data_IF_552218224248
#
_entry.id   IF_552218224248
#
_cell.length_a   1.000
_cell.length_b   1.000
_cell.length_c   1.000
_cell.angle_alpha   90.00
_cell.angle_beta   90.00
_cell.angle_gamma   90.00
#
_symmetry.space_group_name_H-M   'P 1'
#
loop_
_entity.id
_entity.type
_entity.pdbx_description
1 polymer ?
#
# COMPACT_ATOMS: atom_id res chain seq x y z
N UNK A 1 10.51 -1.45 11.11
CA UNK A 1 8.47 -1.56 10.85
C UNK A 1 8.32 -1.38 12.06
N UNK A 2 6.75 -0.51 11.76
CA UNK A 2 6.09 -0.70 12.69
C UNK A 2 4.38 -0.76 12.14
N UNK A 3 3.90 -1.34 13.45
CA UNK A 3 2.29 -1.74 12.94
C UNK A 3 1.18 -1.12 13.50
N UNK A 4 0.75 -0.71 12.58
CA UNK A 4 -0.71 0.08 12.18
C UNK A 4 -2.01 0.10 13.05
N UNK A 5 -2.04 -1.22 13.85
CA UNK A 5 -3.08 -1.77 14.61
C UNK A 5 -2.28 -2.79 16.37
N UNK A 6 -2.89 -2.81 16.97
CA UNK A 6 -2.29 -3.74 18.17
C UNK A 6 -2.40 -5.01 17.44
N UNK A 7 -3.92 -5.65 17.00
CA UNK A 7 -3.95 -6.25 16.11
C UNK A 7 -2.75 -7.02 15.52
N UNK A 8 -2.58 -5.85 14.86
CA UNK A 8 -1.67 -6.55 13.81
C UNK A 8 0.27 -6.99 14.68
N UNK A 9 -0.14 -6.04 15.57
CA UNK A 9 1.18 -6.09 16.19
C UNK A 9 1.37 -7.50 16.72
N UNK A 10 0.54 -7.55 17.53
CA UNK A 10 0.33 -9.21 18.16
C UNK A 10 0.38 -10.19 17.32
N UNK A 11 -0.30 -10.39 16.00
CA UNK A 11 -0.31 -11.07 14.80
C UNK A 11 1.24 -10.93 14.59
N UNK A 12 2.00 -9.99 14.25
CA UNK A 12 3.51 -9.78 13.81
C UNK A 12 4.22 -10.75 14.60
N UNK A 13 4.36 -10.34 16.36
CA UNK A 13 4.83 -10.98 17.13
C UNK A 13 4.67 -12.35 17.02
N UNK A 14 3.64 -13.41 17.01
CA UNK A 14 3.80 -14.39 17.12
C UNK A 14 3.86 -15.32 15.93
N UNK A 15 4.20 -14.44 14.58
CA UNK A 15 4.65 -15.17 13.31
C UNK A 15 6.34 -14.91 13.43
N UNK A 16 6.91 -13.76 13.82
CA UNK A 16 8.40 -14.17 14.64
C UNK A 16 8.82 -15.11 15.09
N UNK A 17 7.92 -15.35 16.36
CA UNK A 17 7.89 -16.34 17.30
C UNK A 17 8.43 -17.81 16.56
N UNK A 18 7.70 -17.54 15.41
CA UNK A 18 7.62 -19.23 14.63
C UNK A 18 8.59 -18.99 13.18
N UNK A 19 9.45 -18.47 13.49
CA UNK A 19 10.52 -17.93 12.79
C UNK A 19 10.58 -17.56 11.26
N UNK A 20 8.72 -16.85 10.76
CA UNK A 20 8.72 -17.06 9.42
C UNK A 20 8.70 -15.00 9.20
N UNK A 21 9.30 -14.42 10.09
CA UNK A 21 9.58 -12.91 10.18
C UNK A 21 10.61 -12.26 9.47
N UNK A 22 11.74 -13.37 8.86
CA UNK A 22 12.49 -12.20 7.92
C UNK A 22 12.73 -12.93 6.50
N UNK A 23 12.33 -12.14 5.74
CA UNK A 23 12.55 -11.97 4.29
C UNK A 23 13.53 -11.15 4.22
N UNK A 24 14.57 -11.60 3.55
CA UNK A 24 15.74 -10.83 2.75
C UNK A 24 15.32 -11.13 1.12
N UNK A 25 15.03 -10.04 0.99
CA UNK A 25 15.13 -10.12 -0.93
C UNK A 25 16.24 -9.71 -1.31
N UNK A 26 16.50 -10.57 -2.32
CA UNK A 26 17.88 -10.33 -2.54
C UNK A 26 17.86 -8.88 -3.95
N UNK A 27 19.02 -8.56 -3.71
CA UNK A 27 19.46 -7.41 -4.64
C UNK A 27 18.97 -7.62 -6.27
N UNK A 28 18.33 -6.77 -7.11
CA UNK A 28 18.21 -6.63 -8.25
C UNK A 28 19.44 -7.38 -9.10
N UNK A 29 19.57 -7.99 -9.80
CA UNK A 29 20.62 -8.75 -10.67
C UNK A 29 20.56 -7.82 -11.65
N UNK A 30 22.18 -7.24 -11.78
CA UNK A 30 22.61 -6.24 -12.98
C UNK A 30 22.17 -6.78 -14.15
N UNK A 31 22.10 -7.90 -14.75
CA UNK A 31 21.65 -8.16 -15.53
C UNK A 31 20.06 -7.49 -15.87
N UNK A 32 19.54 -7.26 -15.28
CA UNK A 32 18.53 -6.38 -15.25
C UNK A 32 18.54 -5.08 -16.02
N UNK A 33 20.00 -4.44 -16.01
CA UNK A 33 19.91 -3.14 -16.19
C UNK A 33 19.21 -1.89 -17.12
N UNK A 34 19.28 -2.31 -18.37
CA UNK A 34 18.72 -1.65 -19.37
C UNK A 34 17.16 -1.70 -19.40
N UNK A 35 16.51 -2.81 -18.53
CA UNK A 35 15.34 -3.23 -18.69
C UNK A 35 14.58 -3.16 -17.21
N UNK A 36 15.27 -2.13 -16.40
CA UNK A 36 14.70 -1.49 -15.30
C UNK A 36 13.98 -0.04 -15.66
N UNK A 37 13.23 0.48 -15.66
CA UNK A 37 12.13 1.59 -15.60
C UNK A 37 12.10 2.16 -14.17
N UNK A 38 12.62 3.12 -13.52
CA UNK A 38 12.12 3.55 -12.73
C UNK A 38 10.93 4.49 -12.65
N UNK A 39 10.04 4.33 -11.53
CA UNK A 39 8.64 5.40 -11.81
C UNK A 39 9.30 7.16 -10.95
N UNK A 40 9.53 7.83 -11.92
CA UNK A 40 9.67 9.20 -11.34
C UNK A 40 8.96 9.59 -11.82
N UNK A 41 8.60 11.16 -11.42
CA UNK A 41 7.54 11.99 -12.22
C UNK A 41 8.19 12.37 -13.36
N UNK A 42 9.34 12.24 -14.27
CA UNK A 42 9.99 12.16 -15.26
C UNK A 42 9.60 11.38 -16.24
N UNK A 43 9.51 10.02 -15.46
CA UNK A 43 8.82 8.95 -16.45
C UNK A 43 7.82 8.29 -16.20
N UNK A 44 6.67 9.07 -15.67
CA UNK A 44 5.20 8.62 -14.82
C UNK A 44 4.74 9.16 -16.45
N UNK A 45 4.51 9.77 -16.97
CA UNK A 45 3.56 10.05 -18.69
C UNK A 45 3.77 9.06 -19.29
N UNK A 46 5.33 8.41 -19.53
CA UNK A 46 5.74 7.64 -20.76
C UNK A 46 4.78 6.49 -20.14
N UNK A 47 5.23 5.73 -18.79
CA UNK A 47 4.88 4.49 -18.46
C UNK A 47 3.28 4.56 -18.52
N UNK A 48 2.71 5.92 -18.10
CA UNK A 48 1.14 5.83 -17.94
C UNK A 48 0.52 5.45 -19.56
N UNK A 49 0.98 5.84 -20.67
CA UNK A 49 0.63 5.85 -21.93
C UNK A 49 0.89 4.60 -22.26
N UNK A 50 2.12 3.87 -21.85
CA UNK A 50 2.38 2.38 -22.32
C UNK A 50 1.33 1.41 -21.19
N UNK A 51 1.09 1.51 -20.37
CA UNK A 51 0.16 0.70 -19.33
C UNK A 51 -1.22 0.91 -19.27
N UNK A 52 -1.52 1.90 -20.13
CA UNK A 52 -2.81 2.52 -20.39
C UNK A 52 -3.60 2.72 -18.82
N UNK A 53 -3.05 3.32 -17.77
CA UNK A 53 -3.39 3.89 -16.50
C UNK A 53 -2.91 4.81 -16.09
N UNK A 54 -3.44 4.91 -14.97
CA UNK A 54 -2.62 6.34 -13.80
C UNK A 54 -2.05 6.34 -13.12
N UNK A 55 -0.50 6.42 -12.84
CA UNK A 55 0.00 5.96 -11.72
C UNK A 55 0.13 6.81 -10.10
N UNK A 56 -0.35 6.89 -9.07
CA UNK A 56 -0.37 7.61 -8.16
C UNK A 56 0.69 7.21 -7.44
N UNK A 57 1.31 8.43 -6.82
CA UNK A 57 2.26 7.97 -5.56
C UNK A 57 1.35 7.92 -4.48
N UNK A 58 1.49 6.79 -3.63
CA UNK A 58 0.67 6.79 -2.86
C UNK A 58 2.06 6.23 -1.80
N UNK A 59 2.54 7.01 -0.79
CA UNK A 59 3.87 6.68 0.18
C UNK A 59 2.69 6.36 1.69
N UNK A 60 3.74 5.86 2.43
CA UNK A 60 3.12 5.74 3.98
C UNK A 60 2.79 4.73 4.41
N UNK A 61 2.70 3.53 3.57
CA UNK A 61 3.08 2.04 3.56
C UNK A 61 4.42 1.78 3.82
N UNK A 62 5.22 2.42 2.84
CA UNK A 62 6.54 2.23 2.52
C UNK A 62 6.63 4.10 1.71
N UNK A 63 8.00 4.42 1.68
CA UNK A 63 7.84 6.02 0.93
C UNK A 63 7.97 5.74 -0.47
N UNK A 64 8.02 4.56 -1.32
CA UNK A 64 8.54 4.74 -2.79
C UNK A 64 6.85 3.46 -2.84
N UNK A 65 5.44 3.43 -2.43
CA UNK A 65 4.76 2.73 -2.64
C UNK A 65 3.95 3.42 -3.67
N UNK A 66 3.67 3.40 -4.61
CA UNK A 66 2.38 3.50 -5.85
C UNK A 66 1.39 2.83 -5.85
N UNK A 67 0.18 3.12 -6.75
CA UNK A 67 -0.97 2.44 -6.87
C UNK A 67 -1.57 2.44 -8.51
N UNK A 68 -1.88 1.87 -9.26
CA UNK A 68 -2.23 1.98 -10.34
C UNK A 68 -3.89 2.00 -10.99
N UNK A 69 -4.30 2.97 -11.18
CA UNK A 69 -5.82 3.29 -11.56
C UNK A 69 -6.18 2.91 -13.09
N UNK A 70 -6.66 1.85 -13.54
CA UNK A 70 -7.13 1.84 -15.15
C UNK A 70 -8.42 1.89 -14.81
N UNK A 71 -9.36 3.10 -15.77
CA UNK A 71 -10.86 3.03 -15.83
C UNK A 71 -11.05 3.33 -14.55
N UNK A 72 -12.06 2.86 -14.25
CA UNK A 72 -12.80 2.50 -12.76
C UNK A 72 -12.22 1.43 -11.72
N UNK A 73 -11.32 1.79 -11.57
CA UNK A 73 -10.89 0.53 -10.82
C UNK A 73 -8.88 1.01 -10.77
N UNK A 74 -8.95 0.67 -9.23
CA UNK A 74 -7.56 0.66 -8.32
C UNK A 74 -6.96 0.28 -7.88
N UNK A 75 -5.64 -0.40 -8.16
CA UNK A 75 -4.71 -1.64 -7.49
C UNK A 75 -4.02 -0.84 -6.68
N UNK A 76 -4.68 -0.71 -5.56
CA UNK A 76 -3.79 0.25 -4.51
C UNK A 76 -2.05 -0.42 -4.33
N UNK A 77 -2.08 -1.32 -4.71
CA UNK A 77 -0.54 -2.09 -3.45
C UNK A 77 -1.38 -2.39 -2.04
N UNK A 78 -0.27 -1.42 -1.33
CA UNK A 78 -0.07 -1.99 0.16
C UNK A 78 -0.82 -0.85 0.36
N UNK A 79 -1.52 0.36 -0.18
CA UNK A 79 -1.72 1.79 0.62
C UNK A 79 -3.25 1.38 0.78
N UNK A 80 -3.74 -0.03 0.72
CA UNK A 80 -4.85 -0.66 1.67
C UNK A 80 -5.04 -2.14 1.21
N UNK A 81 -5.65 -2.49 2.32
CA UNK A 81 -5.30 -4.07 2.32
C UNK A 81 -7.06 -4.45 2.67
N UNK A 82 -7.17 -6.00 2.49
CA UNK A 82 -9.04 -6.49 3.12
C UNK A 82 -8.01 -7.63 3.70
N UNK A 83 -7.45 -8.23 3.99
CA UNK A 83 -7.07 -9.44 4.19
C UNK A 83 -6.61 -9.94 6.10
N UNK A 84 -6.91 -10.57 6.31
CA UNK A 84 -6.33 -10.67 7.85
C UNK A 84 -4.99 -10.74 7.85
N UNK A 85 -4.15 -9.94 8.96
CA UNK A 85 -5.21 -9.53 10.39
C UNK A 85 -5.47 -7.38 9.76
N UNK A 86 -5.30 -7.55 9.11
CA UNK A 86 -5.76 -5.94 8.33
C UNK A 86 -7.57 -5.88 9.35
N UNK A 87 -7.62 -4.38 9.72
CA UNK A 87 -8.99 -4.14 9.87
C UNK A 87 -9.25 -2.81 8.95
N UNK A 88 -10.57 -2.25 8.49
CA UNK A 88 -10.73 -1.24 8.49
C UNK A 88 -10.00 -0.75 6.80
N UNK A 89 -9.68 -1.42 6.12
CA UNK A 89 -8.87 -1.63 4.87
C UNK A 89 -7.90 -1.11 5.42
N UNK A 90 -7.12 -0.74 6.79
CA UNK A 90 -6.04 0.10 6.78
C UNK A 90 -4.93 -1.06 6.78
N UNK A 91 -3.55 -1.12 6.15
CA UNK A 91 -2.32 -2.23 6.15
C UNK A 91 -2.18 -2.61 7.46
N UNK A 92 -1.19 -3.79 7.72
CA UNK A 92 -0.92 -3.79 8.65
C UNK A 92 0.37 -3.06 8.80
N UNK A 93 1.27 -2.38 7.86
CA UNK A 93 2.75 -1.93 8.09
C UNK A 93 2.38 -0.47 7.77
N UNK A 94 2.86 0.10 8.66
CA UNK A 94 2.77 2.03 8.20
C UNK A 94 4.00 2.44 8.66
N UNK A 95 4.96 2.98 7.64
CA UNK A 95 6.35 3.66 8.16
C UNK A 95 5.79 5.52 8.42
N UNK A 96 4.69 5.78 7.99
CA UNK A 96 4.74 6.98 7.95
C UNK A 96 2.89 7.37 7.79
N UNK A 97 2.22 7.31 8.87
CA UNK A 97 0.85 7.68 9.05
C UNK A 97 0.25 9.10 8.06
N UNK A 98 0.74 10.28 8.84
CA UNK A 98 0.83 11.26 7.50
C UNK A 98 0.59 11.31 6.27
N UNK A 99 1.91 10.73 5.62
CA UNK A 99 1.39 10.42 4.31
C UNK A 99 0.61 9.47 3.99
N UNK A 100 0.69 8.03 4.81
CA UNK A 100 -0.67 7.36 4.47
C UNK A 100 -1.94 8.05 4.52
N UNK A 101 -2.46 8.94 5.22
CA UNK A 101 -3.55 9.03 5.40
C UNK A 101 -3.46 10.76 3.63
N UNK A 102 -2.85 11.27 3.58
CA UNK A 102 -2.86 12.03 2.42
C UNK A 102 -2.99 11.06 0.61
N UNK A 103 -2.25 9.81 1.55
CA UNK A 103 -2.14 8.78 0.00
C UNK A 103 -3.59 8.44 0.07
N UNK A 104 -4.71 7.98 1.02
CA UNK A 104 -5.96 7.73 0.97
C UNK A 104 -7.02 9.06 0.41
N UNK A 105 -6.58 10.11 1.18
CA UNK A 105 -7.50 11.61 0.47
C UNK A 105 -7.19 11.14 -1.24
N UNK A 106 -6.00 10.94 -1.63
CA UNK A 106 -5.94 10.89 -3.52
C UNK A 106 -6.36 9.54 -3.32
N UNK A 107 -6.59 8.82 -3.15
CA UNK A 107 -7.68 7.40 -3.65
C UNK A 107 -8.89 7.76 -3.50
N UNK A 108 -9.08 7.80 -2.61
CA UNK A 108 -10.90 8.87 -2.53
C UNK A 108 -10.90 9.72 -3.49
N UNK A 109 -10.01 10.65 -3.78
CA UNK A 109 -10.78 11.58 -4.90
C UNK A 109 -11.10 11.46 -6.49
N UNK A 110 -9.94 10.30 -6.62
CA UNK A 110 -10.13 9.34 -7.94
C UNK A 110 -11.79 9.07 -8.04
N UNK A 111 -11.44 9.08 -9.40
CA UNK A 111 -12.93 8.49 -10.15
C UNK A 111 -12.92 6.93 -10.81
N UNK A 112 -13.22 6.29 -9.41
CA UNK A 112 -13.49 5.00 -9.47
C UNK A 112 -14.29 4.13 -8.52
N UNK A 113 -14.39 2.98 -9.03
CA UNK A 113 -15.63 2.21 -8.08
C UNK A 113 -15.23 1.05 -7.37
N UNK A 114 -14.15 0.34 -7.33
CA UNK A 114 -13.17 -0.52 -7.25
C UNK A 114 -12.06 -0.24 -6.70
N UNK A 115 -11.86 -1.10 -5.55
CA UNK A 115 -10.24 -1.15 -5.32
C UNK A 115 -9.97 -2.94 -5.13
N UNK A 116 -8.39 -3.04 -6.39
CA UNK A 116 -8.04 -4.75 -5.55
C UNK A 116 -6.57 -4.59 -5.14
N UNK A 117 -6.84 -4.54 -3.73
CA UNK A 117 -5.30 -4.53 -2.92
C UNK A 117 -4.41 -6.41 -3.29
N UNK A 118 -3.39 -5.56 -3.28
CA UNK A 118 -2.14 -6.91 -3.15
C UNK A 118 -2.91 -7.79 -2.06
N UNK A 119 -3.09 -7.83 -1.33
CA UNK A 119 -3.70 -8.89 0.10
C UNK A 119 -4.94 -8.56 0.44
N UNK A 120 -5.55 -9.70 0.02
CA UNK A 120 -7.30 -9.70 0.27
C UNK A 120 -8.34 -10.01 -0.88
N UNK A 121 -9.28 -9.73 -0.56
CA UNK A 121 -10.16 -9.72 -1.25
C UNK A 121 -10.85 -7.80 -2.29
N UNK A 122 -11.25 -7.83 -3.09
CA UNK A 122 -11.52 -6.54 -4.05
C UNK A 122 -12.69 -5.97 -3.13
N UNK A 123 -12.72 -4.45 -2.77
CA UNK A 123 -13.79 -4.13 -2.05
C UNK A 123 -14.04 -2.34 -3.15
N UNK A 124 -15.14 -1.50 -2.45
CA UNK A 124 -15.88 -0.63 -3.25
C UNK A 124 -15.12 0.44 -2.48
N UNK A 125 -15.06 1.31 -3.57
CA UNK A 125 -13.91 2.47 -2.94
C UNK A 125 -15.23 3.59 -1.71
N UNK A 126 -16.34 3.31 -1.37
CA UNK A 126 -16.96 3.84 -0.40
C UNK A 126 -16.69 3.47 0.93
N UNK A 127 -15.61 2.04 0.89
CA UNK A 127 -14.76 1.27 2.12
C UNK A 127 -14.11 2.18 2.89
N UNK A 128 -13.09 2.79 1.81
CA UNK A 128 -11.71 4.03 2.48
C UNK A 128 -12.60 5.08 2.50
N UNK A 129 -13.85 5.66 1.97
CA UNK A 129 -14.43 7.01 2.67
C UNK A 129 -14.97 6.60 4.13
N UNK A 130 -15.85 6.00 4.15
CA UNK A 130 -16.14 4.81 5.63
C UNK A 130 -15.07 4.42 6.83
N UNK A 131 -13.86 4.43 6.59
CA UNK A 131 -12.83 4.34 7.27
C UNK A 131 -11.71 5.12 7.50
N UNK A 132 -11.62 6.35 6.75
CA UNK A 132 -10.68 7.51 6.83
C UNK A 132 -10.46 8.08 7.77
N UNK A 133 -11.44 8.64 8.70
CA UNK A 133 -11.51 8.14 10.04
C UNK A 133 -10.74 8.07 11.08
N UNK A 134 -10.24 6.55 10.64
CA UNK A 134 -10.03 5.52 11.30
C UNK A 134 -8.34 5.86 11.04
N UNK A 135 -8.06 6.23 9.85
CA UNK A 135 -6.42 6.34 9.50
C UNK A 135 -5.97 7.46 10.44
N UNK A 136 -6.53 8.33 10.98
CA UNK A 136 -6.05 10.14 11.22
C UNK A 136 -6.12 9.13 12.82
N UNK A 137 -6.52 7.69 13.44
CA UNK A 137 -6.22 7.57 14.55
C UNK A 137 -4.81 6.60 14.91
N UNK A 138 -4.14 6.29 13.50
CA UNK A 138 -3.03 5.05 13.45
C UNK A 138 -2.31 5.27 14.88
N UNK A 139 -2.00 4.22 15.38
CA UNK A 139 -0.75 4.12 16.61
C UNK A 139 0.49 2.90 16.06
N UNK A 140 0.98 3.90 15.70
CA UNK A 140 2.35 2.72 15.14
C UNK A 140 2.49 2.16 16.79
N UNK A 141 3.00 0.80 16.36
CA UNK A 141 3.54 -0.14 17.12
C UNK A 141 5.21 -0.95 16.85
N UNK A 142 6.09 -0.51 17.55
CA UNK A 142 7.20 -0.51 16.84
C UNK A 142 7.32 -2.10 16.93
N UNK A 143 7.72 -3.26 16.19
CA UNK A 143 8.39 -4.30 15.96
C UNK A 143 10.14 -4.27 16.06
N UNK A 144 10.41 -4.22 17.72
CA UNK A 144 12.01 -4.34 17.97
C UNK A 144 12.47 -5.56 17.72
#
# INVERSE_FOLDING_TARGET
MSCSTLKAFLFCKCMSLWGKGKHLFPPLSDAFGDRIMWITEETRDALETRIGGKILFTPGHTGDSVSLKVGRVIFPGDAAMNGFPSSRRITIWVENPAAFGRSWDLLIAEDADMLYPAHGKPFAKEELVRFRPAVDRIRLYALE
#
